data_IF_921534675615
#
_entry.id   IF_921534675615
#
_cell.length_a   1.000
_cell.length_b   1.000
_cell.length_c   1.000
_cell.angle_alpha   90.00
_cell.angle_beta   90.00
_cell.angle_gamma   90.00
#
_symmetry.space_group_name_H-M   'P 1'
#
loop_
_entity.id
_entity.type
_entity.pdbx_description
1 polymer ?
#
# COMPACT_ATOMS: atom_id res chain seq x y z
N UNK A 1 -21.54 -67.81 17.84
CA UNK A 1 -22.36 -65.97 17.43
C UNK A 1 -21.58 -65.00 17.60
N UNK A 2 -20.92 -64.58 19.09
CA UNK A 2 -19.98 -63.13 19.77
C UNK A 2 -19.12 -63.24 18.51
N UNK A 3 -18.25 -63.58 17.82
CA UNK A 3 -17.31 -63.74 16.56
C UNK A 3 -17.43 -63.11 15.28
N UNK A 4 -19.17 -62.97 14.87
CA UNK A 4 -19.22 -62.36 13.92
C UNK A 4 -19.82 -61.37 14.14
N UNK A 5 -20.23 -61.01 15.15
CA UNK A 5 -21.46 -60.03 15.97
C UNK A 5 -20.06 -58.75 15.62
N UNK A 6 -19.09 -59.40 16.55
CA UNK A 6 -17.83 -58.38 16.28
C UNK A 6 -16.89 -57.99 14.93
N UNK A 7 -16.84 -58.86 14.31
CA UNK A 7 -16.46 -58.61 13.20
C UNK A 7 -17.56 -57.86 11.98
N UNK A 8 -18.69 -57.93 12.52
CA UNK A 8 -19.72 -56.71 11.83
C UNK A 8 -19.46 -55.65 12.23
N UNK A 9 -19.30 -55.07 13.51
CA UNK A 9 -19.51 -53.87 14.19
C UNK A 9 -18.16 -53.27 13.55
N UNK A 10 -16.98 -54.06 13.31
CA UNK A 10 -15.84 -53.55 13.06
C UNK A 10 -15.27 -52.94 11.92
N UNK A 11 -16.41 -54.17 10.63
CA UNK A 11 -16.57 -53.98 9.13
C UNK A 11 -17.52 -52.64 9.11
N UNK A 12 -18.66 -52.28 10.05
CA UNK A 12 -19.72 -51.19 9.90
C UNK A 12 -18.80 -49.90 9.74
N UNK A 13 -17.65 -49.63 11.03
CA UNK A 13 -17.16 -48.88 11.84
C UNK A 13 -15.56 -48.27 10.52
N UNK A 14 -15.23 -49.21 9.99
CA UNK A 14 -14.33 -49.38 9.13
C UNK A 14 -14.71 -48.85 7.77
N UNK A 15 -16.28 -49.19 7.04
CA UNK A 15 -16.82 -48.54 6.42
C UNK A 15 -17.09 -46.80 6.32
N UNK A 16 -17.45 -46.18 7.78
CA UNK A 16 -18.13 -45.40 8.09
C UNK A 16 -16.64 -44.37 7.79
N UNK A 17 -15.50 -44.58 9.28
CA UNK A 17 -13.75 -44.34 8.43
C UNK A 17 -13.61 -43.92 7.43
N UNK A 18 -13.97 -44.95 6.04
CA UNK A 18 -13.84 -44.85 5.02
C UNK A 18 -14.08 -43.39 4.42
N UNK A 19 -15.45 -43.42 4.31
CA UNK A 19 -16.24 -42.34 3.74
C UNK A 19 -16.15 -40.87 3.63
N UNK A 20 -15.93 -40.70 6.05
CA UNK A 20 -15.22 -39.64 6.03
C UNK A 20 -14.26 -38.98 5.58
N UNK A 21 -13.56 -40.06 5.46
CA UNK A 21 -12.11 -39.82 5.06
C UNK A 21 -12.22 -39.31 3.61
N UNK A 22 -13.32 -39.70 2.49
CA UNK A 22 -13.14 -39.34 1.18
C UNK A 22 -13.83 -37.87 1.21
N UNK A 23 -14.73 -37.89 1.82
CA UNK A 23 -15.61 -36.65 2.35
C UNK A 23 -14.12 -35.18 2.68
N UNK A 24 -13.43 -35.79 3.74
CA UNK A 24 -12.78 -34.23 4.11
C UNK A 24 -11.47 -34.23 3.35
N UNK A 25 -11.18 -35.61 2.72
CA UNK A 25 -9.94 -35.60 1.37
C UNK A 25 -10.43 -34.40 0.38
N UNK A 26 -11.91 -34.27 0.11
CA UNK A 26 -12.55 -33.93 -1.22
C UNK A 26 -12.73 -32.35 -0.22
N UNK A 27 -12.69 -32.14 0.55
CA UNK A 27 -12.85 -30.54 1.16
C UNK A 27 -11.38 -30.04 0.78
N UNK A 28 -10.48 -30.54 1.39
CA UNK A 28 -8.72 -30.60 1.14
C UNK A 28 -8.72 -30.31 -0.12
N UNK A 29 -9.11 -30.92 -0.53
CA UNK A 29 -8.55 -30.62 -2.34
C UNK A 29 -8.88 -29.73 -2.86
N UNK A 30 -10.58 -29.17 -2.28
CA UNK A 30 -10.68 -28.01 -3.29
C UNK A 30 -10.14 -26.97 -2.47
N UNK A 31 -10.07 -26.85 -1.07
CA UNK A 31 -8.75 -25.75 -0.36
C UNK A 31 -7.78 -25.34 -0.99
N UNK A 32 -7.31 -27.38 -1.77
CA UNK A 32 -6.04 -27.00 -2.44
C UNK A 32 -5.92 -26.25 -4.00
N UNK A 33 -6.91 -26.17 -4.54
CA UNK A 33 -7.26 -25.70 -5.80
C UNK A 33 -7.90 -24.21 -5.46
N UNK A 34 -8.36 -23.88 -4.70
CA UNK A 34 -8.45 -22.44 -4.31
C UNK A 34 -7.22 -21.70 -3.83
N UNK A 35 -6.23 -22.02 -2.98
CA UNK A 35 -5.11 -21.96 -2.88
C UNK A 35 -4.14 -21.83 -4.47
N UNK A 36 -4.34 -22.57 -4.95
CA UNK A 36 -3.42 -22.46 -6.32
C UNK A 36 -3.69 -21.76 -6.96
N UNK A 37 -4.90 -21.50 -7.13
CA UNK A 37 -5.77 -20.13 -7.81
C UNK A 37 -5.06 -18.77 -7.33
N UNK A 38 -5.12 -18.66 -6.21
CA UNK A 38 -4.87 -17.37 -5.15
C UNK A 38 -3.60 -16.90 -5.68
N UNK A 39 -2.38 -18.42 -5.45
CA UNK A 39 -0.99 -18.08 -5.80
C UNK A 39 -0.91 -17.71 -7.41
N UNK A 40 -1.54 -18.30 -7.98
CA UNK A 40 -1.31 -17.90 -9.98
C UNK A 40 -1.78 -16.27 -10.08
N UNK A 41 -2.65 -15.91 -9.32
CA UNK A 41 -3.77 -14.63 -9.39
C UNK A 41 -2.13 -13.70 -8.89
N UNK A 42 -1.85 -13.90 -7.97
CA UNK A 42 -1.07 -12.78 -6.85
C UNK A 42 0.56 -12.67 -7.95
N UNK A 43 0.86 -13.98 -7.88
CA UNK A 43 2.20 -14.47 -9.10
C UNK A 43 2.29 -13.19 -10.50
N UNK A 44 0.44 -13.55 -10.86
CA UNK A 44 0.63 -12.47 -12.43
C UNK A 44 0.47 -11.49 -12.40
N UNK A 45 0.19 -10.59 -10.90
CA UNK A 45 -0.55 -9.23 -10.62
C UNK A 45 0.94 -8.96 -10.65
N UNK A 46 2.11 -9.09 -9.14
CA UNK A 46 3.25 -8.87 -9.37
C UNK A 46 4.10 -9.03 -11.07
N UNK A 47 4.23 -9.75 -11.92
CA UNK A 47 4.66 -9.44 -13.06
C UNK A 47 4.10 -8.84 -13.48
N UNK A 48 2.36 -8.26 -13.77
CA UNK A 48 2.32 -7.67 -14.43
C UNK A 48 2.68 -5.97 -13.96
N UNK A 49 2.69 -5.69 -12.67
CA UNK A 49 3.20 -4.42 -11.94
C UNK A 49 5.13 -4.26 -12.35
N UNK A 50 5.45 -5.58 -12.37
CA UNK A 50 7.09 -5.56 -12.82
C UNK A 50 7.06 -5.10 -14.00
N UNK A 51 5.94 -5.73 -15.38
CA UNK A 51 6.24 -5.60 -16.67
C UNK A 51 5.86 -4.07 -16.89
N UNK A 52 4.82 -3.28 -16.17
CA UNK A 52 4.00 -2.18 -16.48
C UNK A 52 5.42 -1.05 -15.61
N UNK A 53 6.54 -1.22 -14.71
CA UNK A 53 7.60 -0.54 -14.00
C UNK A 53 8.41 -0.97 -15.06
N UNK A 54 8.76 -1.75 -15.79
CA UNK A 54 9.67 -1.94 -16.76
C UNK A 54 9.63 -1.62 -18.07
N UNK A 55 8.12 -1.76 -18.36
CA UNK A 55 7.47 -0.58 -19.61
C UNK A 55 7.96 1.15 -19.45
N UNK A 56 7.80 1.47 -18.43
CA UNK A 56 7.79 2.94 -17.49
C UNK A 56 9.46 3.20 -17.58
N UNK A 57 10.71 2.21 -17.19
CA UNK A 57 11.88 2.39 -17.87
C UNK A 57 12.41 2.50 -18.90
N UNK A 58 12.00 1.22 -19.65
CA UNK A 58 12.12 1.28 -21.60
C UNK A 58 11.81 2.33 -22.44
N UNK A 59 12.23 3.47 -21.70
CA UNK A 59 12.44 4.93 -22.52
C UNK A 59 13.27 4.53 -23.62
N UNK A 60 13.49 4.33 -24.44
CA UNK A 60 14.24 4.45 -25.79
C UNK A 60 13.79 5.40 -26.50
N UNK A 61 13.93 6.55 -25.81
CA UNK A 61 13.78 8.01 -26.34
C UNK A 61 14.54 8.25 -27.57
N UNK A 62 14.64 8.68 -28.90
CA UNK A 62 15.20 9.16 -29.57
C UNK A 62 16.43 8.60 -30.22
N UNK A 63 16.37 8.22 -30.92
CA UNK A 63 17.14 8.48 -32.57
C UNK A 63 16.58 9.34 -33.70
N UNK A 64 16.65 10.75 -32.56
CA UNK A 64 15.95 11.83 -33.59
C UNK A 64 16.99 12.08 -34.52
N UNK A 65 16.25 11.83 -35.86
CA UNK A 65 17.06 12.78 -36.83
C UNK A 65 16.02 14.20 -36.97
N UNK A 66 16.77 15.58 -37.10
CA UNK A 66 15.63 16.23 -36.24
C UNK A 66 14.38 17.40 -37.28
N UNK A 67 14.66 16.81 -38.38
CA UNK A 67 14.63 17.64 -39.42
C UNK A 67 12.84 17.17 -40.31
N UNK A 68 12.57 16.09 -39.74
CA UNK A 68 10.91 15.92 -40.64
C UNK A 68 9.66 16.18 -39.70
N UNK A 69 9.52 16.27 -38.42
CA UNK A 69 8.90 16.74 -37.16
C UNK A 69 7.80 17.69 -37.54
N UNK A 70 8.93 19.41 -37.84
CA UNK A 70 8.31 20.70 -37.78
C UNK A 70 7.31 20.50 -38.83
N UNK A 71 7.82 20.16 -39.85
CA UNK A 71 7.20 20.04 -41.05
C UNK A 71 5.48 20.02 -40.90
N UNK A 72 5.42 18.56 -39.85
CA UNK A 72 3.87 18.23 -40.10
C UNK A 72 3.31 18.58 -38.45
N UNK A 73 3.82 19.72 -38.00
CA UNK A 73 3.69 20.24 -36.24
C UNK A 73 2.90 21.62 -36.61
N UNK A 74 3.37 22.49 -37.83
CA UNK A 74 3.02 23.69 -38.24
C UNK A 74 1.57 24.22 -38.50
N UNK A 75 0.45 23.20 -38.24
CA UNK A 75 -0.56 23.48 -38.55
C UNK A 75 -1.76 23.93 -37.55
N UNK A 76 -1.12 23.72 -36.32
CA UNK A 76 -2.45 24.53 -35.31
C UNK A 76 -1.73 25.51 -34.30
N UNK A 77 -1.61 26.66 -34.45
CA UNK A 77 -1.64 27.43 -33.71
C UNK A 77 -2.09 27.71 -32.05
N UNK A 78 -1.11 28.12 -31.14
CA UNK A 78 -1.64 28.21 -29.78
C UNK A 78 -2.05 27.32 -28.80
N UNK A 79 -1.89 27.40 -27.76
CA UNK A 79 -1.07 27.56 -26.71
C UNK A 79 -1.06 27.01 -24.87
N UNK A 80 0.13 26.58 -24.79
CA UNK A 80 0.73 26.24 -23.56
C UNK A 80 0.02 25.79 -22.07
N UNK A 81 0.22 25.04 -21.62
CA UNK A 81 1.73 24.95 -20.89
C UNK A 81 1.72 23.07 -20.42
N UNK A 82 2.44 22.28 -20.60
CA UNK A 82 2.31 20.99 -20.08
C UNK A 82 3.48 20.73 -18.91
N UNK A 83 3.60 20.10 -18.03
CA UNK A 83 4.16 18.87 -17.27
C UNK A 83 4.93 19.39 -15.85
N UNK A 84 4.62 19.05 -14.78
CA UNK A 84 6.23 18.93 -14.06
C UNK A 84 6.19 17.68 -13.47
N UNK A 85 7.30 17.13 -13.36
CA UNK A 85 8.04 15.60 -12.87
C UNK A 85 9.56 15.63 -12.29
N UNK A 86 9.63 16.04 -11.05
CA UNK A 86 10.78 14.78 -10.58
C UNK A 86 12.39 15.25 -10.58
N UNK A 87 12.77 15.53 -9.34
CA UNK A 87 14.67 15.54 -9.12
C UNK A 87 15.37 16.49 -9.00
N UNK A 88 16.22 16.45 -8.33
CA UNK A 88 17.43 17.28 -7.53
C UNK A 88 19.32 17.14 -8.59
N UNK A 89 19.76 18.23 -8.01
CA UNK A 89 19.68 19.23 -7.34
C UNK A 89 21.53 20.29 -7.98
N UNK A 90 21.64 21.40 -6.96
CA UNK A 90 22.71 21.88 -6.41
C UNK A 90 23.00 23.21 -7.37
N UNK A 91 22.68 24.63 -5.94
CA UNK A 91 23.28 26.01 -5.96
C UNK A 91 23.28 27.00 -6.70
N UNK A 92 22.68 28.17 -6.22
CA UNK A 92 22.36 29.81 -6.19
C UNK A 92 21.84 30.18 -7.83
N UNK A 93 21.78 31.25 -7.02
CA UNK A 93 20.97 32.38 -5.96
C UNK A 93 19.39 33.11 -6.42
N UNK A 94 18.85 33.21 -5.31
CA UNK A 94 17.66 34.40 -5.05
C UNK A 94 16.91 34.22 -6.19
N UNK A 95 15.38 35.08 -5.87
CA UNK A 95 15.03 36.04 -4.78
C UNK A 95 13.37 35.32 -4.89
N UNK A 96 12.72 35.29 -3.79
CA UNK A 96 12.71 36.55 -2.28
C UNK A 96 12.31 35.33 -1.46
N UNK A 97 12.72 35.83 0.11
CA UNK A 97 12.42 34.69 1.59
C UNK A 97 11.02 35.36 1.67
N UNK A 98 10.16 34.53 1.88
CA UNK A 98 9.31 34.30 3.14
C UNK A 98 10.77 33.23 3.97
N UNK A 99 10.69 33.53 5.38
CA UNK A 99 11.88 32.54 6.14
C UNK A 99 10.86 31.58 6.73
N UNK A 100 10.41 30.25 5.94
CA UNK A 100 10.52 29.30 5.99
C UNK A 100 11.61 29.03 7.29
N UNK A 101 11.48 29.10 8.91
CA UNK A 101 11.93 28.48 9.84
C UNK A 101 12.03 26.95 9.04
N UNK A 102 13.58 26.22 9.28
CA UNK A 102 13.87 25.35 9.18
C UNK A 102 12.35 24.13 9.95
N UNK A 103 11.39 23.61 9.36
CA UNK A 103 10.53 22.86 10.18
C UNK A 103 10.82 21.86 10.28
N UNK A 104 11.51 21.27 11.61
CA UNK A 104 11.78 20.38 12.19
C UNK A 104 10.90 19.40 12.16
N UNK A 105 11.32 18.44 10.66
CA UNK A 105 10.27 17.29 10.83
C UNK A 105 10.59 16.06 11.17
N UNK A 106 9.60 15.71 12.32
CA UNK A 106 10.00 14.71 13.11
C UNK A 106 9.44 13.02 12.16
N UNK A 107 10.25 12.04 12.56
CA UNK A 107 9.55 11.24 11.70
C UNK A 107 8.76 10.19 12.22
N UNK A 108 7.64 10.36 11.44
CA UNK A 108 6.05 10.28 12.44
C UNK A 108 5.74 8.64 12.52
N UNK A 109 6.86 7.87 10.93
CA UNK A 109 7.23 6.45 11.46
C UNK A 109 7.42 5.88 12.41
N UNK A 110 7.98 6.48 13.79
CA UNK A 110 7.94 5.73 14.93
C UNK A 110 6.54 6.06 16.04
N UNK A 111 5.58 6.15 15.35
CA UNK A 111 4.37 5.90 16.01
C UNK A 111 3.83 4.42 15.64
N UNK A 112 3.52 3.61 16.23
CA UNK A 112 2.94 2.72 15.70
C UNK A 112 1.41 2.89 15.42
N UNK A 113 1.27 2.53 14.13
CA UNK A 113 0.23 2.35 13.31
C UNK A 113 0.56 3.31 12.37
N UNK A 114 1.50 4.40 12.06
CA UNK A 114 1.95 5.38 11.31
C UNK A 114 2.97 4.64 9.91
N UNK A 115 2.58 3.97 9.04
CA UNK A 115 3.38 3.76 8.15
C UNK A 115 4.17 4.77 7.01
N UNK A 116 5.24 4.63 6.56
CA UNK A 116 5.49 4.99 5.21
C UNK A 116 4.75 5.91 3.96
N UNK A 117 3.59 5.20 4.26
CA UNK A 117 2.51 5.60 2.81
C UNK A 117 1.30 6.54 3.55
N UNK A 118 1.77 6.00 4.70
CA UNK A 118 0.44 7.07 5.94
C UNK A 118 1.69 8.26 6.36
N UNK A 119 2.42 8.47 6.76
CA UNK A 119 3.23 9.70 6.86
C UNK A 119 3.30 10.66 5.50
N UNK A 120 3.46 9.73 5.02
CA UNK A 120 3.97 10.89 3.42
C UNK A 120 2.09 11.75 3.29
N UNK A 121 1.15 11.58 3.66
CA UNK A 121 -0.20 11.97 3.51
C UNK A 121 -0.51 12.98 4.93
N UNK A 122 0.20 12.35 5.68
CA UNK A 122 0.45 13.11 7.17
C UNK A 122 1.05 15.02 6.47
N UNK A 123 1.75 14.64 6.27
CA UNK A 123 2.90 15.31 5.50
C UNK A 123 2.62 16.16 4.77
N UNK A 124 2.15 15.45 3.53
CA UNK A 124 1.38 16.27 2.50
C UNK A 124 -0.22 17.10 3.32
N UNK A 125 -0.78 16.83 4.34
CA UNK A 125 -1.56 17.48 5.30
C UNK A 125 -1.48 18.30 5.97
N UNK A 126 0.43 18.71 5.99
CA UNK A 126 0.55 20.08 6.73
C UNK A 126 1.18 19.39 8.43
N UNK A 127 0.76 17.75 8.77
CA UNK A 127 1.21 17.22 10.11
C UNK A 127 2.87 16.93 9.49
N UNK A 128 3.90 17.87 10.49
CA UNK A 128 5.28 17.52 10.19
C UNK A 128 6.14 17.20 11.53
N UNK A 129 5.10 17.28 12.76
CA UNK A 129 6.02 16.97 14.49
C UNK A 129 5.11 16.33 14.85
N UNK A 130 5.84 15.79 16.11
CA UNK A 130 4.79 14.35 17.27
C UNK A 130 4.19 16.11 18.24
N UNK A 131 4.47 17.53 17.98
CA UNK A 131 3.87 18.50 18.68
C UNK A 131 2.60 18.57 18.05
N UNK A 132 2.13 18.50 16.44
CA UNK A 132 1.27 18.30 16.28
C UNK A 132 0.22 17.23 16.11
N UNK A 133 1.00 15.97 16.41
CA UNK A 133 0.19 14.99 16.27
C UNK A 133 -0.36 14.41 17.73
N UNK A 134 0.51 15.31 19.21
CA UNK A 134 -0.08 15.28 20.56
C UNK A 134 -1.10 16.24 20.83
N UNK A 135 -1.13 17.68 19.98
CA UNK A 135 -2.45 18.43 20.04
C UNK A 135 -3.42 18.74 19.30
N UNK A 136 -3.85 17.27 18.71
CA UNK A 136 -5.18 17.04 17.86
C UNK A 136 -6.22 16.68 18.22
N UNK A 137 -7.26 17.92 18.48
CA UNK A 137 -8.95 17.63 19.11
C UNK A 137 -9.58 16.47 18.36
N UNK A 138 -10.57 16.10 19.12
CA UNK A 138 -11.43 14.97 18.91
C UNK A 138 -12.25 15.11 17.22
N UNK A 139 -12.19 16.74 17.39
CA UNK A 139 -12.86 16.96 15.20
C UNK A 139 -11.61 16.98 14.45
N UNK A 140 -10.56 17.64 14.93
CA UNK A 140 -9.26 16.86 14.15
C UNK A 140 -9.11 15.67 13.69
N UNK A 141 -9.22 15.09 14.72
CA UNK A 141 -9.01 13.39 14.60
C UNK A 141 -10.02 12.68 13.73
N UNK A 142 -11.20 13.31 13.55
CA UNK A 142 -12.38 12.55 12.66
C UNK A 142 -12.12 12.96 11.62
N UNK A 143 -11.75 14.24 11.57
CA UNK A 143 -11.42 15.02 10.13
C UNK A 143 -10.22 14.33 9.35
N UNK A 144 -9.42 13.87 9.98
CA UNK A 144 -7.72 12.89 9.67
C UNK A 144 -8.18 11.49 9.31
N UNK A 145 -8.86 11.58 9.91
CA UNK A 145 -9.70 9.62 9.89
C UNK A 145 -10.56 9.45 8.66
N UNK A 146 -11.63 10.71 8.25
CA UNK A 146 -12.38 10.58 7.29
C UNK A 146 -11.49 10.47 5.59
N UNK A 147 -10.42 11.87 5.96
CA UNK A 147 -8.83 12.03 4.61
C UNK A 147 -8.22 12.07 4.70
N UNK A 148 -7.30 11.52 5.54
CA UNK A 148 -6.24 10.56 5.21
C UNK A 148 -5.88 9.11 5.70
N UNK A 149 -6.28 8.60 6.87
CA UNK A 149 -6.12 7.68 7.12
C UNK A 149 -7.23 6.29 7.01
N UNK A 150 -8.69 7.25 6.83
CA UNK A 150 -9.77 5.98 5.81
C UNK A 150 -10.16 4.99 6.51
N UNK A 151 -9.34 4.98 7.47
CA UNK A 151 -10.28 3.76 8.76
C UNK A 151 -10.30 4.94 10.35
N UNK A 152 -11.84 5.25 10.17
CA UNK A 152 -12.17 5.09 11.69
C UNK A 152 -12.18 4.83 13.20
N UNK A 153 -12.00 5.47 14.38
CA UNK A 153 -11.04 4.94 14.89
C UNK A 153 -9.58 4.45 15.51
N UNK A 154 -8.66 4.17 14.20
CA UNK A 154 -7.38 3.59 13.96
C UNK A 154 -6.45 4.92 14.80
N UNK A 155 -6.61 6.11 15.28
CA UNK A 155 -5.49 7.01 15.94
C UNK A 155 -5.80 7.06 17.23
N UNK A 156 -7.02 6.35 17.89
CA UNK A 156 -7.58 6.31 19.06
C UNK A 156 -7.13 4.92 19.35
N UNK A 157 -7.42 3.77 18.32
CA UNK A 157 -6.97 2.59 18.52
C UNK A 157 -5.12 2.19 19.04
N UNK A 158 -5.04 3.09 17.96
CA UNK A 158 -3.23 2.89 18.34
C UNK A 158 -2.24 3.95 19.03
N UNK A 159 -3.29 4.83 20.03
CA UNK A 159 -3.02 5.76 20.99
C UNK A 159 -1.72 6.48 20.05
N UNK A 160 -2.17 7.33 18.82
CA UNK A 160 -1.32 8.49 18.56
C UNK A 160 -0.69 9.05 19.37
N UNK A 161 -1.70 9.71 20.00
CA UNK A 161 -1.50 10.85 21.00
C UNK A 161 -0.57 10.47 22.04
N UNK A 162 -0.57 9.35 22.66
CA UNK A 162 0.34 8.73 24.02
C UNK A 162 1.64 8.44 23.38
N UNK A 163 1.53 8.00 22.26
CA UNK A 163 3.17 8.18 21.43
C UNK A 163 3.95 9.47 21.08
N UNK A 164 2.79 9.67 20.55
CA UNK A 164 3.51 11.69 20.05
C UNK A 164 3.96 11.87 21.38
N UNK A 165 3.42 12.51 22.52
CA UNK A 165 3.58 12.44 23.68
C UNK A 165 5.26 12.13 24.32
N UNK A 166 5.21 10.42 24.43
CA UNK A 166 6.15 9.96 24.31
C UNK A 166 7.53 10.36 23.62
N UNK A 167 7.40 10.75 22.69
CA UNK A 167 8.32 11.02 21.44
C UNK A 167 9.05 12.53 21.57
N UNK A 168 8.02 13.24 22.22
CA UNK A 168 8.80 14.68 22.68
C UNK A 168 8.84 15.20 24.31
N UNK A 169 9.01 13.68 24.81
CA UNK A 169 9.47 13.88 26.74
C UNK A 169 10.52 12.67 26.65
N UNK A 170 11.45 12.42 25.43
CA UNK A 170 12.39 11.27 25.58
C UNK A 170 13.64 12.08 24.56
#
# INVERSE_FOLDING_TARGET
>A
MQVLCTALLIKGEAIMYQVDTSLAMYTIKQAETVIAQSDAILNKMIDDSLALNRAMMDFSFLELAPTKTIELMLSAHTTTVEKEQTAEPKRASEIKAIAQVPVRQDDLKMISGVGPGLERKLLDFGITSYAQIAALTDDDIADLEARVVKFAGRIKRDDWIGQAQQLLDA
#
